data_IF_951838855226
#
_entry.id   IF_951838855226
#
_cell.length_a   1.000
_cell.length_b   1.000
_cell.length_c   1.000
_cell.angle_alpha   90.00
_cell.angle_beta   90.00
_cell.angle_gamma   90.00
#
_symmetry.space_group_name_H-M   'P 1'
#
loop_
_entity.id
_entity.type
_entity.pdbx_description
1 polymer ?
#
# COMPACT_ATOMS: atom_id res chain seq x y z
N UNK A 1 -52.35 9.14 50.50
CA UNK A 1 -53.01 8.33 49.42
C UNK A 1 -51.55 7.75 49.09
N UNK A 2 -51.13 6.56 49.56
CA UNK A 2 -49.45 6.26 49.46
C UNK A 2 -49.96 4.51 48.31
N UNK A 3 -49.04 4.72 46.75
CA UNK A 3 -48.42 3.78 46.66
C UNK A 3 -47.39 3.34 46.28
N UNK A 4 -46.74 2.00 47.18
CA UNK A 4 -46.00 1.44 46.77
C UNK A 4 -45.19 0.96 45.89
N UNK A 5 -44.16 0.61 45.31
CA UNK A 5 -44.07 -0.22 43.88
C UNK A 5 -43.00 -1.14 44.16
N UNK A 6 -42.98 -2.18 44.49
CA UNK A 6 -41.93 -3.36 44.96
C UNK A 6 -41.36 -3.54 43.81
N UNK A 7 -39.53 -3.74 43.88
CA UNK A 7 -38.58 -4.25 43.11
C UNK A 7 -38.89 -5.82 43.30
N UNK A 8 -38.92 -6.52 42.17
CA UNK A 8 -38.41 -7.85 42.30
C UNK A 8 -37.16 -7.99 41.97
N UNK A 9 -36.49 -8.28 42.69
CA UNK A 9 -35.09 -8.83 42.52
C UNK A 9 -34.86 -10.55 42.38
N UNK A 10 -34.91 -10.59 40.80
CA UNK A 10 -34.19 -11.90 40.32
C UNK A 10 -33.08 -12.79 41.12
N UNK A 11 -33.04 -13.43 41.91
CA UNK A 11 -31.88 -14.60 42.00
C UNK A 11 -32.01 -15.47 41.18
N UNK A 12 -30.59 -15.26 40.49
CA UNK A 12 -30.07 -16.59 39.52
C UNK A 12 -29.25 -17.36 40.47
N UNK A 13 -30.14 -18.57 41.15
CA UNK A 13 -29.36 -19.83 41.92
C UNK A 13 -28.48 -20.40 40.60
N UNK A 14 -27.07 -20.79 40.82
CA UNK A 14 -26.45 -21.54 40.47
C UNK A 14 -26.17 -23.44 40.86
N UNK A 15 -26.40 -24.14 40.26
CA UNK A 15 -26.58 -25.36 40.81
C UNK A 15 -24.98 -25.78 41.09
N UNK A 16 -24.78 -26.01 41.82
CA UNK A 16 -23.33 -26.86 42.01
C UNK A 16 -23.68 -28.65 42.03
N UNK A 17 -22.88 -28.83 40.82
CA UNK A 17 -22.78 -30.35 41.08
C UNK A 17 -20.97 -30.39 41.55
N UNK A 18 -20.90 -31.11 42.60
CA UNK A 18 -19.81 -31.41 43.56
C UNK A 18 -19.58 -32.98 43.47
N UNK A 19 -18.35 -33.99 43.08
CA UNK A 19 -18.35 -35.15 43.26
C UNK A 19 -18.55 -36.28 43.01
N UNK A 20 -17.45 -37.22 42.16
CA UNK A 20 -17.51 -38.36 42.80
C UNK A 20 -16.77 -39.37 41.58
N UNK A 21 -15.37 -39.84 41.70
CA UNK A 21 -14.98 -41.03 41.96
C UNK A 21 -13.74 -41.12 41.58
N UNK A 22 -13.44 -41.58 42.49
CA UNK A 22 -11.24 -41.44 42.88
C UNK A 22 -10.83 -43.32 42.48
N UNK A 23 -9.65 -43.56 41.59
CA UNK A 23 -9.29 -44.56 41.55
C UNK A 23 -9.15 -45.11 40.95
N UNK A 24 -8.51 -45.86 39.57
CA UNK A 24 -7.70 -46.78 39.49
C UNK A 24 -6.43 -46.47 38.91
N UNK A 25 -5.31 -46.55 39.85
CA UNK A 25 -4.23 -46.52 39.63
C UNK A 25 -3.80 -48.17 38.51
N UNK A 26 -3.25 -47.70 37.06
CA UNK A 26 -2.50 -49.33 36.46
C UNK A 26 -1.25 -48.68 35.53
N UNK A 27 -0.70 -49.18 36.76
CA UNK A 27 1.36 -49.24 36.41
C UNK A 27 1.49 -49.68 35.09
N UNK A 28 2.01 -49.09 33.85
CA UNK A 28 2.58 -50.04 32.63
C UNK A 28 3.98 -49.18 32.90
N UNK A 29 4.83 -50.08 33.04
CA UNK A 29 6.73 -49.57 32.70
C UNK A 29 6.67 -49.83 30.98
N UNK A 30 6.59 -48.91 30.51
CA UNK A 30 7.12 -49.57 29.18
C UNK A 30 8.86 -48.79 29.36
N UNK A 31 9.60 -49.75 29.55
CA UNK A 31 11.17 -49.46 29.25
C UNK A 31 10.94 -48.84 27.75
N UNK A 32 11.87 -47.77 27.82
CA UNK A 32 12.64 -46.93 26.40
C UNK A 32 13.86 -47.34 26.59
N UNK A 33 13.96 -48.40 25.59
CA UNK A 33 15.12 -48.81 24.85
C UNK A 33 15.94 -47.32 23.72
N UNK A 34 16.80 -46.83 24.46
CA UNK A 34 17.68 -45.58 24.13
C UNK A 34 18.10 -46.05 22.84
N UNK A 35 17.92 -46.53 21.10
CA UNK A 35 18.73 -46.61 20.01
C UNK A 35 19.48 -45.72 20.63
N UNK A 36 21.29 -46.35 20.48
CA UNK A 36 22.01 -45.45 19.81
C UNK A 36 22.60 -44.37 18.70
N UNK A 37 23.23 -43.26 18.87
CA UNK A 37 22.60 -42.39 17.57
C UNK A 37 23.56 -43.01 16.23
N UNK A 38 23.19 -43.37 15.54
CA UNK A 38 23.80 -43.42 14.21
C UNK A 38 25.13 -42.96 14.16
N UNK A 39 26.42 -43.40 14.00
CA UNK A 39 28.13 -42.57 13.41
C UNK A 39 27.41 -41.89 12.45
N UNK A 40 28.00 -40.34 12.82
CA UNK A 40 28.06 -39.59 11.63
C UNK A 40 29.15 -40.18 10.63
N UNK A 41 28.91 -39.70 9.20
CA UNK A 41 30.10 -40.68 7.90
C UNK A 41 31.24 -39.24 8.26
N UNK A 42 32.47 -39.71 8.32
CA UNK A 42 33.94 -39.00 8.59
C UNK A 42 33.64 -37.78 7.05
N UNK A 43 34.53 -36.97 7.25
CA UNK A 43 34.76 -35.49 6.41
C UNK A 43 35.47 -36.05 5.61
N UNK A 44 34.14 -36.23 3.92
CA UNK A 44 35.62 -37.02 2.99
C UNK A 44 36.56 -35.01 2.35
N UNK A 45 37.74 -36.10 2.28
CA UNK A 45 38.55 -35.07 1.92
C UNK A 45 38.62 -34.33 0.67
N UNK A 46 38.28 -33.32 0.76
CA UNK A 46 38.11 -32.51 -0.64
C UNK A 46 39.44 -32.55 -1.71
N UNK A 47 39.42 -32.96 -2.76
CA UNK A 47 40.95 -33.27 -3.75
C UNK A 47 41.55 -31.61 -3.69
N UNK A 48 42.64 -31.79 -3.94
CA UNK A 48 43.25 -30.96 -3.99
C UNK A 48 43.44 -29.58 -5.33
N UNK A 49 43.53 -28.46 -5.08
CA UNK A 49 43.41 -27.81 -6.38
C UNK A 49 44.72 -28.01 -7.33
N UNK A 50 44.31 -28.56 -8.53
CA UNK A 50 45.45 -28.87 -9.76
C UNK A 50 45.65 -27.27 -10.33
N UNK A 51 46.94 -26.92 -10.23
CA UNK A 51 47.35 -25.73 -10.66
C UNK A 51 48.00 -26.22 -12.19
N UNK A 52 47.04 -25.07 -12.82
CA UNK A 52 47.35 -25.11 -14.33
C UNK A 52 47.83 -23.72 -14.44
N UNK A 53 49.14 -23.45 -15.22
CA UNK A 53 48.81 -22.07 -15.49
C UNK A 53 48.34 -21.38 -16.33
N UNK A 54 47.45 -20.49 -16.43
CA UNK A 54 46.96 -19.34 -17.66
C UNK A 54 48.27 -18.20 -17.68
N UNK A 55 48.32 -18.70 -19.04
CA UNK A 55 49.15 -17.68 -19.56
C UNK A 55 48.39 -16.21 -19.77
N UNK A 56 49.22 -15.01 -18.96
CA UNK A 56 48.76 -13.90 -18.98
C UNK A 56 49.04 -13.12 -20.76
N UNK A 57 47.14 -13.19 -21.27
CA UNK A 57 47.62 -11.89 -22.81
C UNK A 57 47.25 -11.02 -21.90
N UNK A 58 47.65 -10.31 -22.38
CA UNK A 58 47.28 -8.20 -22.05
C UNK A 58 46.46 -8.13 -23.24
N UNK A 59 45.53 -7.19 -22.54
CA UNK A 59 44.42 -6.59 -23.78
C UNK A 59 45.14 -5.44 -24.95
N UNK A 60 45.54 -5.27 -25.87
CA UNK A 60 46.30 -4.61 -26.72
C UNK A 60 44.97 -3.12 -26.46
N UNK A 61 45.86 -2.45 -26.61
CA UNK A 61 44.33 -0.91 -26.38
C UNK A 61 44.02 -0.37 -27.69
N UNK A 62 42.89 -0.75 -27.70
CA UNK A 62 41.79 -0.58 -28.47
C UNK A 62 41.65 1.24 -28.98
N UNK A 63 41.62 2.08 -30.08
CA UNK A 63 42.72 3.74 -30.31
C UNK A 63 40.64 4.06 -30.14
N UNK A 64 40.66 5.52 -29.42
CA UNK A 64 39.41 6.21 -29.20
C UNK A 64 39.49 6.82 -30.62
N UNK A 65 38.03 6.80 -31.09
CA UNK A 65 37.55 7.07 -32.27
C UNK A 65 37.31 8.54 -32.18
N UNK A 66 38.18 9.84 -32.73
CA UNK A 66 37.78 11.42 -32.91
C UNK A 66 36.18 11.43 -32.79
N UNK A 67 36.20 12.89 -31.79
CA UNK A 67 35.37 13.17 -31.68
C UNK A 67 34.30 13.79 -33.72
N UNK A 68 33.50 13.68 -33.84
CA UNK A 68 33.01 14.65 -34.83
C UNK A 68 32.17 15.63 -34.94
N UNK A 69 32.13 16.63 -35.30
CA UNK A 69 31.91 18.51 -34.90
C UNK A 69 30.78 18.57 -34.86
N UNK A 70 30.12 19.07 -34.18
CA UNK A 70 28.72 20.42 -33.66
C UNK A 70 28.08 20.57 -34.93
N UNK A 71 27.23 20.20 -35.20
CA UNK A 71 26.87 21.52 -36.36
C UNK A 71 25.99 23.14 -35.79
N UNK A 72 26.00 23.62 -36.17
CA UNK A 72 26.20 25.34 -35.91
C UNK A 72 24.67 25.11 -35.99
N UNK A 73 24.53 26.17 -34.74
CA UNK A 73 23.07 27.44 -33.68
C UNK A 73 22.68 27.54 -35.68
N UNK A 74 20.99 27.57 -35.57
CA UNK A 74 20.47 27.95 -36.46
C UNK A 74 19.70 28.92 -35.66
N UNK A 75 19.59 30.24 -36.56
CA UNK A 75 18.93 31.77 -35.76
C UNK A 75 17.99 31.41 -35.54
N UNK A 76 17.37 32.40 -34.61
CA UNK A 76 15.62 32.32 -34.20
C UNK A 76 15.41 33.73 -35.04
N UNK A 77 14.20 33.64 -35.56
CA UNK A 77 13.60 34.48 -36.63
C UNK A 77 12.96 35.89 -35.28
N UNK A 78 13.12 37.01 -35.50
CA UNK A 78 12.21 37.91 -34.79
C UNK A 78 10.94 38.08 -34.48
N UNK A 79 10.43 38.32 -33.55
CA UNK A 79 9.23 39.50 -33.43
C UNK A 79 8.36 40.20 -34.57
N UNK A 80 7.43 39.67 -35.24
CA UNK A 80 6.79 40.75 -35.27
C UNK A 80 4.97 40.77 -34.96
N UNK A 81 4.72 41.97 -34.18
CA UNK A 81 3.60 43.17 -34.50
C UNK A 81 2.54 42.54 -33.80
N UNK A 82 2.13 43.27 -32.74
CA UNK A 82 0.42 43.69 -32.38
C UNK A 82 0.15 44.62 -33.88
N UNK A 83 -1.17 43.87 -33.79
CA UNK A 83 -2.20 45.22 -34.08
C UNK A 83 -3.12 45.69 -33.28
N UNK A 84 -2.92 47.34 -33.12
CA UNK A 84 -3.51 47.79 -32.26
C UNK A 84 -4.85 47.99 -31.93
N UNK A 85 -5.68 48.50 -30.93
CA UNK A 85 -7.09 48.64 -30.56
C UNK A 85 -7.36 50.02 -31.83
N UNK A 86 -9.37 49.71 -32.52
CA UNK A 86 -9.47 50.62 -32.49
C UNK A 86 -11.27 50.89 -31.98
N UNK A 87 -11.75 51.60 -31.42
CA UNK A 87 -12.57 52.32 -31.47
C UNK A 87 -14.33 51.83 -30.78
N UNK A 88 -14.22 52.33 -29.74
CA UNK A 88 -15.47 52.70 -28.94
C UNK A 88 -16.52 53.37 -30.35
N UNK A 89 -18.19 53.30 -30.24
CA UNK A 89 -19.01 54.68 -29.95
C UNK A 89 -20.06 54.15 -29.00
N UNK A 90 -20.36 54.62 -28.21
CA UNK A 90 -21.25 54.96 -27.24
C UNK A 90 -22.69 54.78 -28.06
N UNK A 91 -23.69 54.25 -27.37
CA UNK A 91 -25.34 55.12 -27.78
C UNK A 91 -26.24 54.62 -26.62
N UNK A 92 -26.41 55.83 -26.02
CA UNK A 92 -27.03 55.60 -25.00
C UNK A 92 -28.58 55.83 -25.51
N UNK A 93 -29.78 54.77 -24.86
CA UNK A 93 -31.21 54.98 -24.87
C UNK A 93 -31.81 53.96 -23.70
N UNK A 94 -32.57 55.00 -23.21
CA UNK A 94 -33.22 54.93 -22.13
C UNK A 94 -34.56 54.69 -22.11
N UNK A 95 -35.03 52.75 -21.94
CA UNK A 95 -36.31 52.81 -21.76
C UNK A 95 -36.73 52.38 -20.06
N UNK A 96 -37.19 52.90 -19.44
CA UNK A 96 -38.49 52.35 -18.29
C UNK A 96 -38.80 51.36 -17.55
N UNK A 97 -38.79 51.65 -16.37
CA UNK A 97 -39.31 51.08 -15.42
C UNK A 97 -40.89 50.31 -15.33
N UNK A 98 -40.75 49.03 -15.82
CA UNK A 98 -41.95 48.08 -14.95
C UNK A 98 -41.57 46.74 -14.04
N UNK A 99 -42.05 47.41 -12.59
CA UNK A 99 -43.02 46.40 -11.62
C UNK A 99 -42.10 44.75 -11.74
N UNK A 100 -41.31 44.63 -10.33
CA UNK A 100 -40.83 43.65 -10.06
C UNK A 100 -42.45 42.69 -9.06
N UNK A 101 -42.14 41.86 -9.16
CA UNK A 101 -41.95 40.85 -8.13
C UNK A 101 -41.04 40.26 -7.24
N UNK A 102 -40.94 40.14 -5.73
CA UNK A 102 -39.83 40.03 -5.03
C UNK A 102 -39.67 38.24 -5.22
N UNK A 103 -38.69 38.14 -5.86
CA UNK A 103 -38.14 36.55 -5.58
C UNK A 103 -38.10 36.35 -3.73
N UNK A 104 -38.44 35.81 -3.13
CA UNK A 104 -37.98 35.62 -1.62
C UNK A 104 -36.46 34.52 -1.79
N UNK A 105 -35.75 35.52 -1.42
CA UNK A 105 -33.98 34.77 -1.25
C UNK A 105 -34.63 33.99 0.05
N UNK A 106 -34.63 32.94 -0.79
CA UNK A 106 -33.93 31.14 0.44
C UNK A 106 -32.66 31.72 0.88
N UNK A 107 -32.81 32.12 2.71
CA UNK A 107 -31.39 31.98 3.34
C UNK A 107 -30.59 30.64 2.84
N UNK A 108 -29.57 31.48 2.10
CA UNK A 108 -28.29 30.76 1.79
C UNK A 108 -27.53 30.46 3.09
N UNK A 109 -27.50 29.33 3.69
CA UNK A 109 -27.03 28.45 4.86
C UNK A 109 -25.39 28.68 4.63
N UNK A 110 -25.36 30.22 5.73
CA UNK A 110 -23.96 30.80 6.04
C UNK A 110 -23.36 29.61 6.96
N UNK A 111 -22.94 28.36 6.38
CA UNK A 111 -21.95 27.67 6.85
C UNK A 111 -20.98 28.20 7.98
N UNK A 112 -20.99 28.33 8.93
CA UNK A 112 -19.97 28.39 9.98
C UNK A 112 -18.69 28.02 9.37
N UNK A 113 -17.26 29.14 9.43
CA UNK A 113 -16.32 28.97 9.07
C UNK A 113 -15.70 27.21 9.52
N UNK A 114 -15.92 27.26 10.93
CA UNK A 114 -15.77 26.33 11.61
C UNK A 114 -16.01 24.69 10.89
N UNK A 115 -17.40 24.46 10.72
CA UNK A 115 -18.45 23.70 10.47
C UNK A 115 -17.65 23.08 9.21
N UNK A 116 -17.38 24.29 8.21
CA UNK A 116 -16.88 23.62 6.62
C UNK A 116 -15.34 23.12 7.00
N UNK A 117 -14.84 23.45 7.92
CA UNK A 117 -13.51 23.03 8.47
C UNK A 117 -13.60 21.29 8.74
N UNK A 118 -14.40 21.14 9.55
CA UNK A 118 -14.83 20.10 10.71
C UNK A 118 -14.82 18.88 9.24
N UNK A 119 -16.05 19.70 8.31
CA UNK A 119 -16.32 18.52 6.91
C UNK A 119 -15.43 18.64 6.55
N UNK A 120 -14.61 19.40 6.20
CA UNK A 120 -13.25 19.13 5.36
C UNK A 120 -12.36 18.13 5.62
N UNK A 121 -12.26 18.05 7.04
CA UNK A 121 -11.42 16.93 7.57
C UNK A 121 -11.61 15.83 7.56
N UNK A 122 -13.44 15.59 8.03
CA UNK A 122 -14.38 14.84 7.62
C UNK A 122 -13.74 13.68 6.39
N UNK A 123 -14.10 14.63 5.90
CA UNK A 123 -14.02 13.92 4.46
C UNK A 123 -12.46 13.54 3.91
N UNK A 124 -11.30 14.55 3.85
CA UNK A 124 -10.21 13.89 3.88
C UNK A 124 -9.69 12.63 4.95
N UNK A 125 -10.53 12.41 6.05
CA UNK A 125 -9.49 11.52 6.62
C UNK A 125 -10.63 10.32 6.47
N UNK A 126 -11.95 10.53 5.41
CA UNK A 126 -12.35 9.27 5.38
C UNK A 126 -11.74 8.71 3.87
N UNK A 127 -11.59 9.95 2.84
CA UNK A 127 -10.82 9.25 1.54
C UNK A 127 -9.16 8.75 2.07
N UNK A 128 -8.56 9.12 3.10
CA UNK A 128 -7.64 8.53 4.01
C UNK A 128 -7.33 7.35 4.28
N UNK A 129 -8.58 7.13 4.59
CA UNK A 129 -9.08 5.11 5.30
C UNK A 129 -8.93 4.90 4.05
N UNK A 130 -9.80 5.03 2.85
CA UNK A 130 -9.44 4.44 1.52
C UNK A 130 -8.15 4.40 1.32
N UNK A 131 -7.75 4.77 0.84
CA UNK A 131 -6.10 4.74 -0.07
C UNK A 131 -5.26 3.72 1.50
N UNK A 132 -5.49 4.13 2.52
CA UNK A 132 -4.58 3.54 3.65
C UNK A 132 -5.44 1.55 3.56
N UNK A 133 -6.63 1.55 3.14
CA UNK A 133 -7.03 0.48 3.40
C UNK A 133 -6.78 -0.45 1.97
N UNK A 134 -6.53 0.06 0.56
CA UNK A 134 -5.69 -0.53 -0.38
C UNK A 134 -4.48 -0.48 -0.89
N UNK A 135 -3.68 0.26 0.56
CA UNK A 135 -2.43 -0.37 0.75
C UNK A 135 -1.79 -1.51 1.56
N UNK A 136 -3.37 -2.04 2.43
CA UNK A 136 -3.31 -3.49 3.31
C UNK A 136 -3.58 -2.88 4.28
N UNK A 137 -4.24 -1.42 4.68
CA UNK A 137 -5.06 -1.52 5.73
C UNK A 137 -4.26 -0.92 7.29
N UNK A 138 -2.67 -0.31 6.84
CA UNK A 138 -1.78 -0.34 7.97
C UNK A 138 -1.62 -1.66 8.81
N UNK A 139 -2.06 -3.10 8.24
CA UNK A 139 -2.54 -3.84 9.06
C UNK A 139 -0.89 -4.94 10.02
N UNK A 140 0.42 -4.42 9.36
CA UNK A 140 1.20 -4.70 10.28
C UNK A 140 1.54 -3.94 11.66
N UNK A 141 1.01 -2.34 11.82
CA UNK A 141 0.71 -1.83 13.22
C UNK A 141 -0.36 -2.09 13.77
N UNK A 142 -1.50 -3.03 13.71
CA UNK A 142 -2.85 -3.29 13.93
C UNK A 142 -1.75 -4.42 15.45
N UNK A 143 -1.92 -3.94 16.32
CA UNK A 143 -1.76 -4.15 17.81
C UNK A 143 -3.65 -5.53 18.09
N UNK A 144 -3.29 -6.98 18.00
CA UNK A 144 -4.79 -7.27 18.24
C UNK A 144 -5.16 -7.52 19.72
N UNK A 145 -3.71 -7.36 20.81
CA UNK A 145 -4.39 -7.35 22.46
C UNK A 145 -4.77 -5.63 22.73
N UNK A 146 -4.31 -4.75 22.07
CA UNK A 146 -5.38 -3.53 22.10
C UNK A 146 -6.47 -3.33 21.45
N UNK A 147 -6.65 -4.10 20.12
CA UNK A 147 -7.63 -3.84 19.20
C UNK A 147 -7.14 -2.12 18.41
N UNK A 148 -6.32 -2.06 18.24
CA UNK A 148 -5.81 -0.76 17.74
C UNK A 148 -4.42 -0.35 16.77
N UNK A 149 -4.35 0.39 16.06
CA UNK A 149 -2.92 0.28 15.70
C UNK A 149 -1.67 0.79 16.08
N UNK A 150 -1.63 0.35 17.57
CA UNK A 150 -0.62 0.68 18.31
C UNK A 150 0.67 0.25 18.10
N UNK A 151 0.98 -0.67 17.23
CA UNK A 151 2.12 -1.37 16.96
C UNK A 151 2.75 -2.57 17.86
N UNK A 152 3.86 -2.70 17.87
CA UNK A 152 4.48 -3.73 18.35
C UNK A 152 4.46 -5.34 17.59
N UNK A 153 4.17 -5.37 16.94
CA UNK A 153 4.14 -6.61 15.95
C UNK A 153 5.97 -7.22 15.59
N UNK A 154 6.31 -7.59 15.63
CA UNK A 154 7.74 -8.06 15.52
C UNK A 154 8.15 -8.72 14.31
N UNK A 155 9.15 -8.31 13.17
CA UNK A 155 9.58 -8.58 12.26
C UNK A 155 10.93 -9.17 12.37
N UNK A 156 11.11 -10.04 11.95
CA UNK A 156 12.45 -10.96 12.09
C UNK A 156 13.26 -11.45 10.91
N UNK A 157 14.27 -11.11 10.45
CA UNK A 157 14.75 -11.80 9.00
C UNK A 157 16.55 -11.47 9.36
N UNK A 158 16.95 -11.59 7.85
CA UNK A 158 18.88 -11.49 7.81
C UNK A 158 18.93 -9.94 8.36
N UNK A 159 18.15 -9.32 8.20
CA UNK A 159 18.51 -7.59 8.61
C UNK A 159 17.79 -7.38 10.09
N UNK A 160 18.09 -8.36 10.58
CA UNK A 160 17.74 -8.22 12.14
C UNK A 160 16.44 -8.13 12.30
N UNK A 161 16.27 -7.67 13.56
CA UNK A 161 14.50 -7.24 13.69
C UNK A 161 14.09 -6.14 13.99
N UNK A 162 12.97 -5.64 13.47
CA UNK A 162 12.08 -4.52 13.55
C UNK A 162 10.35 -4.68 13.94
N UNK A 163 10.39 -3.85 14.78
CA UNK A 163 8.75 -3.47 15.76
C UNK A 163 8.22 -2.52 14.66
N UNK A 164 6.51 -2.84 14.33
CA UNK A 164 5.85 -1.89 13.73
C UNK A 164 5.22 -0.91 14.85
N UNK A 165 5.66 0.68 14.44
CA UNK A 165 5.67 1.42 15.60
C UNK A 165 4.40 1.48 15.81
N UNK A 166 3.82 2.43 16.76
CA UNK A 166 2.69 3.01 17.11
C UNK A 166 2.41 4.09 15.99
N UNK A 167 0.69 3.72 15.58
CA UNK A 167 0.23 4.75 14.48
C UNK A 167 -0.27 5.51 14.69
N UNK A 168 -0.84 5.39 16.60
CA UNK A 168 -2.20 6.15 16.83
C UNK A 168 -1.70 7.64 17.00
N UNK A 169 -2.71 8.51 17.59
CA UNK A 169 -2.38 9.90 17.47
C UNK A 169 -1.86 10.09 19.22
N UNK A 170 -1.49 9.03 19.67
CA UNK A 170 -0.92 9.07 21.44
C UNK A 170 0.52 9.86 21.16
N UNK A 171 0.49 11.14 21.76
CA UNK A 171 1.39 12.28 21.75
C UNK A 171 2.66 11.51 22.29
N UNK A 172 2.75 10.50 23.33
CA UNK A 172 3.80 10.14 23.92
C UNK A 172 4.63 8.71 23.23
N UNK A 173 4.19 7.83 23.08
CA UNK A 173 4.71 6.95 22.03
C UNK A 173 3.58 6.42 20.89
N UNK A 174 3.10 7.28 19.87
CA UNK A 174 2.54 7.56 19.16
C UNK A 174 2.83 8.54 18.04
N UNK A 175 2.50 8.76 17.09
CA UNK A 175 2.18 9.97 16.10
C UNK A 175 1.63 11.38 16.01
N UNK A 176 0.83 11.58 17.47
CA UNK A 176 -0.05 12.40 17.90
C UNK A 176 0.60 13.92 18.07
N UNK A 177 1.76 14.17 18.33
CA UNK A 177 2.97 15.44 18.19
C UNK A 177 3.29 15.23 16.64
N UNK A 178 3.08 14.69 15.96
CA UNK A 178 3.68 14.92 14.33
C UNK A 178 2.99 15.91 13.53
N UNK A 179 3.32 16.52 12.65
CA UNK A 179 2.31 17.73 11.99
C UNK A 179 1.83 16.39 10.89
N UNK A 180 1.02 16.92 10.02
CA UNK A 180 0.13 16.06 8.60
C UNK A 180 1.28 15.47 7.99
N UNK A 181 2.31 16.84 7.39
CA UNK A 181 3.21 16.94 6.38
C UNK A 181 3.93 16.07 7.03
N UNK A 182 5.05 15.86 8.66
CA UNK A 182 5.61 15.10 8.59
C UNK A 182 5.03 13.35 8.94
N UNK A 183 3.97 13.22 8.76
CA UNK A 183 3.63 11.66 8.72
C UNK A 183 3.43 11.12 6.99
N UNK A 184 3.21 12.65 6.51
CA UNK A 184 3.28 12.34 4.86
C UNK A 184 4.72 11.73 4.19
N UNK A 185 5.61 12.39 4.71
CA UNK A 185 7.05 11.99 4.61
C UNK A 185 7.11 11.17 4.90
N UNK A 186 6.82 10.60 6.51
CA UNK A 186 7.46 9.10 6.99
C UNK A 186 6.64 8.25 5.97
N UNK A 187 5.41 8.23 5.43
CA UNK A 187 4.95 7.47 4.60
C UNK A 187 5.13 7.33 3.44
N UNK A 188 6.11 8.61 2.78
CA UNK A 188 5.92 8.17 1.07
C UNK A 188 7.35 8.05 1.00
N UNK A 189 8.33 8.82 1.32
CA UNK A 189 10.29 8.84 1.50
C UNK A 189 10.49 8.30 2.59
N UNK A 190 10.04 7.73 3.44
CA UNK A 190 10.71 7.28 5.13
C UNK A 190 11.35 8.32 5.53
N UNK A 191 10.77 9.45 5.89
CA UNK A 191 11.43 10.54 6.63
C UNK A 191 10.68 10.49 8.11
N UNK A 192 11.11 10.57 9.41
CA UNK A 192 10.79 11.00 10.46
C UNK A 192 11.29 12.06 10.99
N UNK A 193 10.20 12.31 11.45
CA UNK A 193 10.91 13.84 12.33
C UNK A 193 12.09 13.77 13.41
N UNK A 194 12.43 12.93 13.62
CA UNK A 194 14.01 12.78 14.25
C UNK A 194 14.72 12.39 13.00
N UNK A 195 14.40 12.41 12.10
CA UNK A 195 15.48 12.14 11.07
C UNK A 195 15.48 10.88 10.51
N UNK A 196 15.36 9.87 11.35
CA UNK A 196 15.63 8.20 11.36
C UNK A 196 14.71 8.01 10.16
N UNK A 197 14.82 6.90 9.27
CA UNK A 197 14.73 6.14 8.35
C UNK A 197 13.63 4.95 9.10
N UNK A 198 12.34 4.13 8.68
CA UNK A 198 11.70 2.97 8.82
C UNK A 198 12.67 1.88 7.95
N UNK A 199 12.72 1.15 8.22
CA UNK A 199 12.99 -0.58 7.77
C UNK A 199 12.49 -0.07 6.28
N UNK A 200 12.96 -0.93 5.01
CA UNK A 200 11.68 -1.04 3.93
C UNK A 200 10.86 -2.13 3.69
N UNK A 201 10.93 -3.15 4.96
CA UNK A 201 9.68 -4.30 5.13
C UNK A 201 8.54 -3.47 5.09
N UNK A 202 8.44 -1.83 5.81
CA UNK A 202 7.72 -0.29 6.06
C UNK A 202 7.76 -0.56 4.35
N UNK A 203 6.91 -0.81 3.45
CA UNK A 203 6.53 -0.07 1.75
C UNK A 203 6.69 1.24 1.58
N UNK A 204 7.08 2.15 2.17
CA UNK A 204 7.41 3.03 1.87
C UNK A 204 7.60 3.54 0.37
N UNK A 205 8.85 2.69 0.04
CA UNK A 205 9.14 3.21 -1.37
C UNK A 205 7.81 2.64 -2.70
N UNK A 206 7.17 1.78 -2.27
CA UNK A 206 5.47 1.72 -2.74
C UNK A 206 4.45 2.66 -3.09
N UNK A 207 4.61 3.51 -1.75
CA UNK A 207 3.62 4.94 -1.29
C UNK A 207 4.23 6.19 -1.80
N UNK A 208 5.46 6.44 -2.67
CA UNK A 208 6.31 7.37 -2.80
C UNK A 208 5.76 7.60 -4.19
N UNK A 209 4.26 6.86 -4.72
CA UNK A 209 3.59 7.71 -5.59
C UNK A 209 2.11 7.98 -5.38
N UNK A 210 1.87 8.22 -4.00
CA UNK A 210 1.33 9.10 -3.49
C UNK A 210 0.93 10.42 -3.88
N UNK A 211 0.24 11.57 -4.24
CA UNK A 211 0.06 12.74 -4.55
C UNK A 211 0.30 13.59 -3.31
N UNK A 212 0.71 14.48 -3.13
CA UNK A 212 0.78 14.99 -1.78
C UNK A 212 -0.46 15.32 -1.19
N UNK A 213 -1.75 15.52 -1.81
CA UNK A 213 -2.87 15.24 -1.20
C UNK A 213 -3.61 13.75 -0.13
N UNK A 214 -3.08 12.58 -1.45
CA UNK A 214 -3.98 11.63 -0.79
C UNK A 214 -2.36 10.70 0.32
N UNK A 215 -1.28 11.55 0.49
CA UNK A 215 -0.30 11.52 1.60
C UNK A 215 -1.20 11.95 2.72
N UNK A 216 -1.59 13.55 2.79
CA UNK A 216 -2.07 13.97 3.69
C UNK A 216 -3.52 13.64 3.96
N UNK A 217 -4.19 12.84 3.20
CA UNK A 217 -5.74 12.95 3.42
C UNK A 217 -5.51 11.11 4.31
N UNK A 218 -4.00 10.42 4.12
CA UNK A 218 -4.01 9.49 5.33
C UNK A 218 -3.64 9.92 6.30
N UNK A 219 -2.41 11.07 6.28
CA UNK A 219 -2.35 11.77 7.29
C UNK A 219 -3.39 11.59 8.24
N UNK A 220 -4.81 13.05 7.63
CA UNK A 220 -5.79 12.66 8.47
C UNK A 220 -6.46 11.94 8.88
N UNK A 221 -6.96 11.10 8.08
CA UNK A 221 -7.13 9.28 8.52
C UNK A 221 -6.91 8.82 10.14
N UNK A 222 -5.01 9.15 9.66
CA UNK A 222 -4.22 8.46 11.17
C UNK A 222 -4.33 9.10 12.49
N UNK A 223 -4.44 10.62 12.21
CA UNK A 223 -4.88 11.64 13.37
C UNK A 223 -6.19 11.61 13.67
N UNK A 224 -7.17 11.22 13.02
CA UNK A 224 -8.33 10.61 13.50
C UNK A 224 -8.92 9.75 14.34
N UNK A 225 -7.72 8.28 14.63
CA UNK A 225 -7.79 7.42 15.15
C UNK A 225 -8.15 7.68 16.74
N UNK A 226 -8.60 6.93 17.39
CA UNK A 226 -8.48 7.12 18.92
C UNK A 226 -6.93 6.73 19.23
N UNK A 227 -5.96 7.65 19.88
CA UNK A 227 -4.89 7.81 20.70
C UNK A 227 -4.94 6.25 21.85
N UNK A 228 -3.99 5.73 21.57
CA UNK A 228 -3.43 4.49 22.71
C UNK A 228 -2.05 4.50 22.69
N UNK A 229 -2.16 4.90 23.76
CA UNK A 229 0.24 4.36 24.47
C UNK A 229 0.11 3.36 24.34
N UNK A 230 0.93 2.78 23.64
CA UNK A 230 2.04 1.68 23.56
C UNK A 230 2.96 2.00 22.98
N UNK A 231 4.16 1.78 24.53
CA UNK A 231 5.39 1.74 24.14
C UNK A 231 6.37 0.96 23.44
N UNK A 232 6.67 1.03 22.31
CA UNK A 232 7.30 -0.22 21.14
C UNK A 232 8.79 0.06 21.32
N UNK A 233 9.32 -1.80 21.66
CA UNK A 233 10.64 -2.35 21.71
C UNK A 233 11.72 -1.32 20.47
N UNK A 234 12.52 -0.76 20.48
CA UNK A 234 13.56 -0.50 19.65
C UNK A 234 14.29 -1.49 18.43
N UNK A 235 14.38 -1.24 17.61
CA UNK A 235 14.67 -1.77 16.02
C UNK A 235 16.02 -2.15 16.52
N UNK A 236 16.84 -3.54 16.27
CA UNK A 236 18.35 -4.17 16.38
C UNK A 236 18.56 -4.73 14.70
N UNK A 237 19.41 -3.93 13.99
CA UNK A 237 19.46 -3.81 12.43
C UNK A 237 20.90 -4.66 12.80
N UNK A 238 21.01 -5.84 11.28
CA UNK A 238 22.42 -5.68 11.20
C UNK A 238 23.29 -4.68 10.17
N UNK A 239 22.70 -4.19 9.50
CA UNK A 239 22.97 -3.12 8.53
C UNK A 239 22.03 -2.15 8.58
N UNK A 240 22.10 -0.56 8.98
CA UNK A 240 21.24 0.71 8.91
C UNK A 240 20.64 0.58 7.06
N UNK A 241 19.22 0.27 6.46
CA UNK A 241 19.19 0.77 5.01
C UNK A 241 19.50 1.92 4.53
N UNK A 242 19.93 1.71 3.55
CA UNK A 242 20.34 2.54 2.53
C UNK A 242 19.12 3.60 1.94
N UNK A 243 19.61 5.01 2.22
CA UNK A 243 18.88 6.27 2.43
C UNK A 243 17.84 6.01 0.62
N UNK A 244 16.43 6.37 1.17
CA UNK A 244 15.75 6.25 -0.08
C UNK A 244 15.18 7.78 -0.89
N UNK A 245 15.53 8.15 -2.11
CA UNK A 245 15.05 9.35 -2.46
C UNK A 245 14.17 9.05 -3.71
N UNK A 246 12.65 9.16 -3.75
CA UNK A 246 11.86 8.88 -5.39
C UNK A 246 12.48 9.06 -6.51
N UNK A 247 13.05 8.46 -7.20
CA UNK A 247 13.09 8.63 -8.64
C UNK A 247 12.23 9.94 -9.20
N UNK A 248 11.25 9.83 -8.94
CA UNK A 248 10.27 11.10 -9.58
C UNK A 248 9.32 11.37 -8.33
N UNK A 249 9.25 12.68 -8.30
CA UNK A 249 8.56 13.68 -7.25
C UNK A 249 6.93 13.14 -7.70
N UNK A 250 6.22 12.72 -6.59
CA UNK A 250 4.75 12.77 -6.58
C UNK A 250 4.58 14.47 -7.30
N UNK A 251 3.39 14.07 -7.78
CA UNK A 251 2.29 14.95 -8.22
C UNK A 251 1.80 15.94 -6.63
N UNK A 252 1.16 16.70 -6.62
CA UNK A 252 0.51 17.38 -5.70
C UNK A 252 -1.22 16.73 -5.73
N UNK A 253 -2.03 17.09 -6.52
CA UNK A 253 -2.75 16.32 -6.93
C UNK A 253 -3.00 14.91 -7.75
N UNK A 254 -4.26 13.82 -7.07
CA UNK A 254 -4.39 12.79 -7.33
C UNK A 254 -4.25 12.89 -8.75
N UNK A 255 -4.23 11.45 -9.31
CA UNK A 255 -4.12 11.45 -10.88
C UNK A 255 -5.76 11.50 -11.24
N UNK A 256 -5.82 12.28 -12.51
CA UNK A 256 -7.04 12.14 -12.76
C UNK A 256 -7.48 11.47 -14.62
N UNK A 257 -6.00 11.08 -15.36
CA UNK A 257 -6.05 10.16 -16.06
C UNK A 257 -5.69 8.88 -15.77
N UNK A 258 -6.81 7.97 -16.12
CA UNK A 258 -7.46 6.76 -15.72
C UNK A 258 -6.19 5.65 -15.74
N UNK A 259 -5.09 5.52 -16.83
CA UNK A 259 -4.34 4.59 -16.54
C UNK A 259 -3.10 5.17 -15.74
N UNK A 260 -2.65 6.50 -15.28
CA UNK A 260 -1.86 6.92 -14.41
C UNK A 260 -2.14 6.83 -13.08
N UNK A 261 -3.66 6.62 -12.56
CA UNK A 261 -4.45 7.38 -11.49
C UNK A 261 -4.63 4.76 -11.42
N UNK A 262 -4.43 3.75 -12.20
CA UNK A 262 -4.59 2.51 -12.21
C UNK A 262 -3.27 2.04 -11.96
N UNK A 263 -1.69 2.80 -12.78
CA UNK A 263 -0.29 2.43 -12.35
C UNK A 263 -0.15 2.89 -10.47
N UNK A 264 -0.49 3.86 -10.68
CA UNK A 264 -0.48 4.45 -8.88
C UNK A 264 -1.67 3.77 -8.36
N UNK A 265 -2.50 3.27 -8.07
CA UNK A 265 -3.22 2.03 -7.55
C UNK A 265 -2.44 0.56 -7.68
N UNK A 266 -2.14 0.10 -8.40
CA UNK A 266 -1.28 -1.23 -8.93
C UNK A 266 -0.22 -1.06 -7.63
N UNK A 267 0.84 0.13 -7.71
CA UNK A 267 1.87 0.16 -7.39
C UNK A 267 1.30 0.01 -5.55
N UNK A 268 0.83 0.92 -5.01
CA UNK A 268 0.27 0.81 -3.55
C UNK A 268 -0.15 0.25 -3.35
N UNK A 269 -1.11 -0.94 -3.96
CA UNK A 269 -1.96 -1.67 -3.54
C UNK A 269 -0.63 -3.41 -3.41
N UNK A 270 0.36 -2.62 -4.14
CA UNK A 270 1.42 -4.09 -4.35
C UNK A 270 1.18 -5.25 -4.99
N UNK A 271 0.33 -4.95 -6.04
CA UNK A 271 0.20 -6.14 -6.74
C UNK A 271 1.37 -7.20 -7.27
N UNK A 272 2.68 -6.47 -7.92
CA UNK A 272 3.71 -7.13 -8.20
C UNK A 272 4.61 -7.53 -7.09
N UNK A 273 3.94 -7.32 -5.63
CA UNK A 273 4.79 -8.55 -4.60
C UNK A 273 4.33 -9.74 -4.84
N UNK A 274 2.57 -10.22 -5.42
CA UNK A 274 2.60 -11.83 -5.52
C UNK A 274 2.86 -12.24 -7.25
N UNK A 275 2.42 -10.71 -7.68
CA UNK A 275 2.27 -11.38 -9.29
C UNK A 275 3.26 -10.89 -9.74
N UNK A 276 4.88 -10.73 -9.17
CA UNK A 276 6.43 -10.78 -10.17
C UNK A 276 7.06 -11.73 -9.50
N UNK A 277 7.55 -12.66 -10.48
CA UNK A 277 8.53 -13.69 -10.06
C UNK A 277 9.76 -12.83 -9.17
N UNK A 278 10.42 -13.73 -9.01
CA UNK A 278 11.92 -13.31 -8.25
C UNK A 278 13.29 -13.69 -8.76
N UNK A 279 14.15 -12.83 -8.86
CA UNK A 279 15.23 -13.42 -9.38
C UNK A 279 15.82 -14.23 -8.13
N UNK A 280 17.29 -15.67 -8.73
CA UNK A 280 17.94 -15.65 -7.75
C UNK A 280 18.29 -15.24 -6.45
N UNK A 281 18.46 -14.30 -6.58
CA UNK A 281 18.94 -12.59 -5.63
C UNK A 281 18.23 -12.58 -4.66
N UNK A 282 17.04 -12.53 -5.22
CA UNK A 282 15.30 -12.50 -4.05
C UNK A 282 14.67 -10.88 -4.99
N UNK A 283 15.21 -10.30 -5.70
CA UNK A 283 14.75 -8.95 -6.47
C UNK A 283 13.78 -9.72 -7.04
N UNK A 284 12.97 -8.80 -7.51
CA UNK A 284 11.92 -8.74 -8.22
C UNK A 284 12.44 -8.61 -9.66
N UNK A 285 11.82 -9.93 -10.49
CA UNK A 285 12.10 -9.97 -12.22
C UNK A 285 11.17 -8.94 -12.85
N UNK A 286 11.66 -7.67 -13.27
CA UNK A 286 10.98 -6.64 -13.73
C UNK A 286 10.52 -7.04 -15.21
N UNK A 287 11.38 -8.12 -15.92
CA UNK A 287 11.42 -8.27 -17.44
C UNK A 287 9.50 -9.26 -17.43
N UNK A 288 9.91 -9.82 -16.32
CA UNK A 288 8.15 -10.45 -16.16
C UNK A 288 7.50 -9.81 -15.05
N UNK A 289 7.36 -9.18 -15.46
CA UNK A 289 6.40 -7.73 -13.75
C UNK A 289 5.16 -8.42 -14.46
N UNK A 290 4.53 -8.60 -13.60
CA UNK A 290 2.80 -9.28 -13.22
C UNK A 290 2.97 -10.39 -14.00
N UNK A 291 3.49 -10.84 -14.61
CA UNK A 291 3.49 -12.29 -15.18
C UNK A 291 2.62 -13.43 -15.05
N UNK A 292 2.69 -13.24 -13.14
CA UNK A 292 2.57 -14.34 -12.33
C UNK A 292 3.82 -15.12 -11.66
N UNK A 293 3.46 -15.52 -10.37
CA UNK A 293 4.51 -16.26 -9.76
C UNK A 293 3.75 -16.82 -8.72
N UNK A 294 4.70 -17.56 -7.57
CA UNK A 294 4.46 -18.22 -6.45
C UNK A 294 4.53 -17.10 -5.52
N UNK A 295 2.88 -17.11 -4.60
CA UNK A 295 2.91 -16.08 -3.31
C UNK A 295 3.91 -16.69 -2.50
N UNK A 296 4.39 -15.19 -1.81
CA UNK A 296 5.42 -15.75 -0.61
C UNK A 296 5.14 -15.60 0.46
N UNK A 297 5.31 -17.07 0.79
CA UNK A 297 5.21 -17.94 2.11
C UNK A 297 3.60 -18.29 2.08
N UNK A 298 3.37 -18.81 1.14
CA UNK A 298 2.09 -19.89 0.37
C UNK A 298 2.12 -20.41 -0.55
N UNK A 299 1.85 -22.07 -0.52
CA UNK A 299 1.52 -22.65 -1.80
C UNK A 299 0.53 -21.99 -2.97
N UNK A 300 0.29 -21.09 -2.80
CA UNK A 300 -0.73 -20.12 -3.98
C UNK A 300 0.13 -19.63 -5.25
N UNK A 301 -0.68 -19.74 -5.95
CA UNK A 301 0.33 -19.05 -6.94
C UNK A 301 -1.02 -17.98 -7.64
N UNK A 302 -0.04 -16.68 -7.74
CA UNK A 302 -0.46 -15.76 -8.52
C UNK A 302 -0.80 -15.62 -9.71
N UNK A 303 -1.48 -15.64 -10.59
CA UNK A 303 -1.78 -15.56 -11.89
C UNK A 303 -1.02 -14.95 -12.77
N UNK A 304 -0.43 -14.56 -13.85
CA UNK A 304 -0.15 -13.24 -14.96
C UNK A 304 -1.55 -12.65 -14.90
N UNK A 305 -1.13 -11.60 -14.48
CA UNK A 305 -2.71 -9.87 -15.02
C UNK A 305 -1.85 -9.46 -15.82
N UNK A 306 -0.82 -9.45 -16.92
CA UNK A 306 -0.73 -8.91 -18.22
C UNK A 306 -1.32 -9.18 -19.53
N UNK A 307 -1.86 -8.47 -20.25
CA UNK A 307 -2.45 -8.16 -21.36
C UNK A 307 -2.26 -9.44 -22.52
N UNK A 308 -1.58 -10.46 -21.81
CA UNK A 308 -1.42 -11.74 -22.67
C UNK A 308 -2.71 -12.48 -23.24
N UNK A 309 -2.57 -12.90 -24.11
CA UNK A 309 -4.27 -13.62 -24.55
C UNK A 309 -4.41 -15.00 -24.15
N UNK A 310 -3.41 -15.23 -24.20
CA UNK A 310 -3.12 -17.17 -23.39
C UNK A 310 -2.96 -17.31 -21.90
N UNK A 311 -2.19 -16.79 -21.37
CA UNK A 311 -1.74 -17.29 -20.20
C UNK A 311 -2.15 -16.01 -19.12
N UNK A 312 -2.74 -14.59 -19.75
CA UNK A 312 -3.09 -13.67 -18.59
C UNK A 312 -4.01 -12.99 -18.75
N UNK A 313 -4.69 -11.88 -18.58
CA UNK A 313 -5.83 -11.12 -18.86
C UNK A 313 -6.47 -10.38 -20.30
N UNK A 314 -5.69 -10.92 -21.43
CA UNK A 314 -5.50 -9.73 -22.79
C UNK A 314 -6.92 -10.15 -23.35
N UNK A 315 -7.84 -11.51 -22.90
CA UNK A 315 -9.43 -11.60 -23.46
C UNK A 315 -10.15 -10.56 -22.24
N UNK A 316 -10.19 -10.50 -21.40
CA UNK A 316 -11.00 -10.29 -20.34
C UNK A 316 -11.23 -8.02 -20.80
N UNK A 317 -12.64 -8.08 -21.01
CA UNK A 317 -12.66 -6.60 -20.72
C UNK A 317 -12.48 -5.82 -19.72
N UNK A 318 -12.07 -4.14 -19.64
CA UNK A 318 -11.80 -3.97 -18.50
C UNK A 318 -12.78 -3.96 -17.57
N UNK A 319 -14.19 -3.79 -17.83
CA UNK A 319 -15.54 -4.47 -16.88
C UNK A 319 -15.01 -5.68 -15.86
N UNK A 320 -15.21 -6.89 -16.99
CA UNK A 320 -14.62 -7.97 -16.26
C UNK A 320 -13.35 -8.08 -15.45
N UNK A 321 -12.19 -7.17 -15.60
CA UNK A 321 -11.30 -6.94 -14.46
C UNK A 321 -12.12 -6.18 -13.15
N UNK A 322 -12.66 -4.90 -14.06
CA UNK A 322 -12.86 -4.12 -12.37
C UNK A 322 -13.80 -5.12 -11.36
N UNK A 323 -14.47 -5.89 -12.51
CA UNK A 323 -15.72 -6.48 -11.23
C UNK A 323 -14.64 -7.69 -10.77
N UNK A 324 -13.82 -8.47 -11.52
CA UNK A 324 -13.45 -9.20 -10.74
C UNK A 324 -12.55 -8.48 -9.81
N UNK A 325 -11.87 -7.42 -9.80
CA UNK A 325 -11.18 -6.78 -8.16
C UNK A 325 -12.47 -6.45 -7.65
N UNK A 326 -13.44 -6.42 -7.73
CA UNK A 326 -14.55 -5.77 -6.53
C UNK A 326 -15.15 -6.92 -5.69
N UNK A 327 -15.51 -8.02 -6.74
CA UNK A 327 -16.34 -9.27 -6.33
C UNK A 327 -15.81 -10.51 -6.16
N UNK A 328 -14.53 -10.61 -7.35
CA UNK A 328 -14.08 -11.97 -6.78
C UNK A 328 -14.62 -12.96 -8.20
N UNK A 329 -15.29 -12.61 -8.97
CA UNK A 329 -15.93 -13.46 -9.82
C UNK A 329 -14.93 -13.34 -11.36
N UNK A 330 -14.74 -14.36 -11.88
CA UNK A 330 -14.28 -14.08 -12.85
C UNK A 330 -15.16 -14.31 -14.20
N UNK A 331 -14.49 -14.03 -15.50
CA UNK A 331 -15.97 -13.93 -16.59
C UNK A 331 -17.04 -15.12 -16.72
N UNK A 332 -16.09 -16.40 -16.17
CA UNK A 332 -17.19 -17.51 -16.21
C UNK A 332 -18.17 -17.98 -15.13
N UNK A 333 -18.35 -16.55 -14.42
CA UNK A 333 -19.13 -17.08 -13.18
C UNK A 333 -18.66 -17.53 -12.01
N UNK A 334 -17.23 -17.65 -12.35
CA UNK A 334 -16.79 -18.94 -10.78
C UNK A 334 -16.16 -17.96 -10.32
N UNK A 335 -15.94 -18.01 -8.68
CA UNK A 335 -15.69 -17.53 -7.88
C UNK A 335 -13.63 -17.58 -7.56
N UNK A 336 -12.68 -17.01 -7.77
CA UNK A 336 -11.38 -16.71 -7.13
C UNK A 336 -11.27 -17.54 -5.56
N UNK A 337 -10.17 -18.17 -5.06
CA UNK A 337 -10.18 -18.70 -3.74
C UNK A 337 -8.75 -18.44 -3.66
N UNK A 338 -8.41 -18.80 -2.43
CA UNK A 338 -6.87 -18.57 -1.63
C UNK A 338 -6.66 -17.47 -1.53
N UNK A 339 -5.35 -16.73 -1.88
CA UNK A 339 -5.13 -15.38 -1.14
C UNK A 339 -5.50 -14.62 -2.08
N UNK A 340 -5.78 -14.47 -3.11
CA UNK A 340 -6.20 -13.33 -3.66
C UNK A 340 -8.00 -13.09 -3.44
N UNK A 341 -8.27 -14.19 -3.03
CA UNK A 341 -9.99 -13.72 -2.60
C UNK A 341 -9.82 -13.35 -1.22
N UNK A 342 -8.95 -13.40 -0.09
CA UNK A 342 -8.86 -12.89 1.36
C UNK A 342 -8.51 -11.27 1.05
N UNK A 343 -7.31 -11.14 -0.45
CA UNK A 343 -7.19 -9.61 -0.78
C UNK A 343 -8.30 -8.84 -1.13
N UNK A 344 -9.69 -9.51 -1.80
CA UNK A 344 -10.49 -8.98 -2.46
C UNK A 344 -11.52 -8.47 -0.94
N UNK A 345 -11.41 -9.61 -0.24
CA UNK A 345 -12.69 -9.30 0.97
C UNK A 345 -11.83 -7.99 1.81
N UNK A 346 -10.43 -8.10 2.07
CA UNK A 346 -9.78 -7.18 2.97
C UNK A 346 -9.96 -5.72 2.25
N UNK A 347 -9.85 -5.50 0.72
CA UNK A 347 -9.44 -4.60 0.40
C UNK A 347 -10.08 -4.27 -0.67
N UNK A 348 -10.16 -5.06 -1.88
CA UNK A 348 -10.40 -4.72 -3.38
C UNK A 348 -12.12 -4.53 -3.13
N UNK A 349 -12.50 -5.34 -2.29
CA UNK A 349 -14.34 -5.09 -2.28
C UNK A 349 -14.75 -3.90 -2.14
N UNK A 350 -13.60 -3.05 -1.09
CA UNK A 350 -13.96 -1.66 -1.64
C UNK A 350 -13.57 -0.65 -2.70
N UNK A 351 -13.01 -1.07 -3.38
CA UNK A 351 -12.64 -0.24 -4.80
C UNK A 351 -14.08 0.61 -5.08
N UNK A 352 -13.66 1.73 -5.46
CA UNK A 352 -14.85 2.33 -6.62
C UNK A 352 -14.69 1.71 -7.95
N UNK A 353 -16.08 1.77 -8.26
CA UNK A 353 -15.61 1.74 -9.99
C UNK A 353 -15.16 2.42 -10.68
N UNK A 354 -14.76 3.62 -10.66
CA UNK A 354 -13.70 4.47 -11.33
C UNK A 354 -12.39 3.67 -11.01
N UNK A 355 -11.72 3.34 -9.65
CA UNK A 355 -10.45 3.10 -9.10
C UNK A 355 -10.12 1.74 -9.89
N UNK A 356 -11.64 0.77 -9.73
CA UNK A 356 -11.45 -0.47 -10.65
C UNK A 356 -11.46 -0.78 -12.10
N UNK A 357 -12.02 0.40 -13.15
CA UNK A 357 -11.99 0.36 -13.91
C UNK A 357 -10.31 1.30 -14.41
N UNK A 358 -9.71 2.16 -13.67
CA UNK A 358 -8.53 2.87 -13.60
C UNK A 358 -7.22 1.44 -13.81
N UNK A 359 -7.29 0.60 -12.92
CA UNK A 359 -6.76 -0.38 -12.34
C UNK A 359 -6.75 -1.23 -13.86
N UNK A 360 -7.90 -2.15 -14.53
CA UNK A 360 -8.07 -2.33 -15.83
C UNK A 360 -6.98 -1.70 -16.78
N UNK A 361 -7.77 -0.48 -16.58
CA UNK A 361 -7.05 0.49 -18.16
C UNK A 361 -5.80 0.44 -18.23
N UNK A 362 -5.04 0.55 -16.92
CA UNK A 362 -3.63 0.14 -16.67
C UNK A 362 -3.04 -0.95 -17.40
N UNK A 363 -3.61 -2.13 -16.53
CA UNK A 363 -2.84 -3.56 -16.62
C UNK A 363 -3.36 -3.97 -18.48
N UNK A 364 -4.35 -3.21 -19.11
CA UNK A 364 -4.48 -3.26 -20.38
C UNK A 364 -2.95 -2.80 -21.42
N UNK A 365 -2.44 -1.54 -20.45
CA UNK A 365 -1.49 -0.89 -21.39
C UNK A 365 -0.02 -1.31 -21.22
N UNK A 366 0.47 -2.12 -19.99
CA UNK A 366 1.44 -3.37 -19.68
C UNK A 366 1.78 -3.88 -20.91
N UNK A 367 3.35 -4.39 -21.02
CA UNK A 367 3.50 -5.07 -21.58
C UNK A 367 3.19 -6.82 -21.47
N UNK A 368 2.34 -7.05 -22.95
CA UNK A 368 2.24 -8.91 -22.77
C UNK A 368 3.50 -9.97 -22.23
N UNK A 369 3.54 -10.26 -21.74
CA UNK A 369 4.29 -11.58 -21.09
C UNK A 369 3.73 -13.00 -21.17
N UNK A 370 3.77 -13.48 -21.82
CA UNK A 370 3.48 -15.13 -22.11
C UNK A 370 4.41 -15.78 -20.88
N UNK A 371 3.68 -16.73 -20.02
CA UNK A 371 4.13 -17.12 -18.96
C UNK A 371 3.25 -18.43 -18.27
N UNK A 372 4.27 -20.04 -18.43
CA UNK A 372 3.72 -20.58 -17.81
C UNK A 372 3.96 -21.08 -16.62
N UNK A 373 3.22 -21.89 -16.20
CA UNK A 373 2.85 -22.17 -14.16
C UNK A 373 3.97 -23.58 -14.59
#
# INVERSE_FOLDING_TARGET
>A
MTSSSVTRQRRWTRPLWVAGLMLLAGLLLVACQSTPPAAEPAPTEAPAPTDTPVAAEEPTATETPEAEEEPAATETPAAEEEPEATGTPAAEEEAEATGTPAAEEEPEATGTPAAEEEAAMSDAAAYGEYIAVLTGGCGCHFNRDLGAMAGGNRFEGPFGVVFARNITPDEETGIGSWSAEEIADALRIGVRPDGTQPHPIMPYRAFSVLSDQEALDVAAYLLSLEPVANEVSERELANEPAAFTPAVAAPAEPHTDPVARGEMLVTIARCGACHTPTNDDGSPNMEMYLSGAMVPNSDDYAANITPDDETGIGRWSEEEIANFMRTGEFPDGSLTVGAMAQQIERRFSRLTEEDALAIAAYLKTIPAVSSTR
#
